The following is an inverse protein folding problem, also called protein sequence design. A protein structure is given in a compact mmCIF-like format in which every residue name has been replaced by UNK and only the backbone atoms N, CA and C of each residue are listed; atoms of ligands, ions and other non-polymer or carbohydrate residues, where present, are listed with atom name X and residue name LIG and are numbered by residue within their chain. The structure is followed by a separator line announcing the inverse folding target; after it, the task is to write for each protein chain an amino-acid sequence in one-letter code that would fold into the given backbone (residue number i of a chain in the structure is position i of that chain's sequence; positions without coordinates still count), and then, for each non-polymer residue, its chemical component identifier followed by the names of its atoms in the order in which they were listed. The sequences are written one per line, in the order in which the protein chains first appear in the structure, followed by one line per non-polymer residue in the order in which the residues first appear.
data_IF_393976045215
#
_entry.id   IF_393976045215
#
_cell.length_a   1.000
_cell.length_b   1.000
_cell.length_c   1.000
_cell.angle_alpha   90.00
_cell.angle_beta   90.00
_cell.angle_gamma   90.00
#
_symmetry.space_group_name_H-M   'P 1'
#
loop_
_entity.id
_entity.type
_entity.pdbx_description
1 polymer ?
#
# COMPACT_ATOMS: atom_id res chain seq x y z
N UNK A 1 1.40 2.01 53.06
CA UNK A 1 1.21 3.81 52.43
C UNK A 1 1.82 4.17 51.54
N UNK A 2 1.95 4.06 50.00
CA UNK A 2 2.28 4.68 49.04
C UNK A 2 2.05 6.14 49.34
N UNK A 3 3.19 6.53 48.94
CA UNK A 3 3.22 8.28 48.77
C UNK A 3 2.39 8.31 47.34
N UNK A 4 1.39 9.11 47.02
CA UNK A 4 0.46 9.87 46.23
C UNK A 4 1.80 11.13 45.91
N UNK A 5 2.51 10.87 44.93
CA UNK A 5 3.35 12.09 44.29
C UNK A 5 2.47 13.02 43.12
N UNK A 6 1.91 13.70 43.88
CA UNK A 6 0.96 14.98 43.11
C UNK A 6 1.92 15.34 41.88
N UNK A 7 1.89 15.29 41.38
CA UNK A 7 1.95 15.76 40.01
C UNK A 7 1.40 17.15 39.62
N UNK A 8 2.38 18.27 39.46
CA UNK A 8 1.81 19.40 39.36
C UNK A 8 0.93 19.64 38.13
N UNK A 9 -0.48 20.64 38.16
CA UNK A 9 -1.35 20.70 37.13
C UNK A 9 -0.43 21.11 36.49
N UNK A 10 -0.29 19.97 34.88
CA UNK A 10 0.04 20.75 33.43
C UNK A 10 -0.84 21.76 32.90
N UNK A 11 -0.45 22.15 32.87
CA UNK A 11 -1.02 23.57 31.95
C UNK A 11 -1.57 23.29 30.72
N UNK A 12 -3.13 22.75 30.58
CA UNK A 12 -3.62 22.56 29.04
C UNK A 12 -3.36 23.82 27.96
N UNK A 13 -2.83 23.14 27.30
CA UNK A 13 -1.95 23.82 25.49
C UNK A 13 -2.18 23.07 24.60
N UNK A 14 -2.49 23.89 23.79
CA UNK A 14 -1.64 23.19 22.25
C UNK A 14 -0.16 23.14 22.15
N UNK A 15 0.59 22.32 21.82
CA UNK A 15 1.66 22.33 21.17
C UNK A 15 2.26 23.34 19.95
N UNK A 16 3.03 24.02 20.75
CA UNK A 16 3.49 25.68 20.02
C UNK A 16 4.92 25.32 19.34
N UNK A 17 4.93 26.11 18.35
CA UNK A 17 6.03 26.22 17.67
C UNK A 17 7.46 26.36 18.11
N UNK A 18 7.33 27.52 18.99
CA UNK A 18 8.20 28.16 20.08
C UNK A 18 8.90 27.15 20.81
N UNK A 19 7.76 26.17 21.64
CA UNK A 19 8.27 25.29 22.26
C UNK A 19 8.93 24.25 22.14
N UNK A 20 8.16 23.68 20.88
CA UNK A 20 9.04 22.45 20.23
C UNK A 20 10.29 22.68 19.83
N UNK A 21 10.84 24.19 19.36
CA UNK A 21 11.98 24.77 19.05
C UNK A 21 13.40 24.58 20.24
N UNK A 22 12.23 24.63 21.11
CA UNK A 22 13.48 25.28 22.11
C UNK A 22 14.03 23.91 23.22
N UNK A 23 12.36 22.79 22.85
CA UNK A 23 12.88 21.38 23.43
C UNK A 23 13.91 21.06 22.50
N UNK A 24 13.96 21.12 20.93
CA UNK A 24 15.07 20.54 19.82
C UNK A 24 16.32 21.30 20.15
N UNK A 25 16.39 22.38 20.06
CA UNK A 25 17.54 23.05 20.98
C UNK A 25 18.16 22.75 22.30
N UNK A 26 17.37 22.70 22.96
CA UNK A 26 18.31 22.30 24.35
C UNK A 26 18.63 20.43 24.03
N UNK A 27 18.01 20.01 23.14
CA UNK A 27 18.57 18.59 22.99
C UNK A 27 19.83 18.27 22.65
N UNK A 28 20.16 19.88 21.34
CA UNK A 28 21.35 19.81 20.59
C UNK A 28 20.90 19.19 19.63
N UNK A 29 19.78 18.69 19.32
CA UNK A 29 18.93 18.28 17.73
C UNK A 29 19.11 19.79 16.38
N UNK A 30 19.04 20.87 16.88
CA UNK A 30 18.73 22.00 15.78
C UNK A 30 19.88 22.69 16.35
N UNK A 31 20.65 23.86 15.27
CA UNK A 31 21.51 25.34 15.70
C UNK A 31 20.42 26.19 16.26
N UNK A 32 20.71 26.64 17.15
CA UNK A 32 20.17 27.90 17.80
C UNK A 32 19.75 28.94 16.50
N UNK A 33 20.68 29.39 15.84
CA UNK A 33 20.13 30.10 14.88
C UNK A 33 19.34 29.74 13.56
N UNK A 34 19.11 28.38 12.82
CA UNK A 34 17.87 28.13 12.50
C UNK A 34 16.76 27.94 13.40
N UNK A 35 16.55 27.55 14.48
CA UNK A 35 15.87 27.59 15.05
C UNK A 35 15.17 29.35 15.27
N UNK A 36 15.78 30.11 15.68
CA UNK A 36 15.27 31.60 15.76
C UNK A 36 14.96 31.73 14.61
N UNK A 37 15.43 31.98 13.39
CA UNK A 37 15.55 32.25 12.32
C UNK A 37 13.85 31.94 11.37
N UNK A 38 13.70 30.46 12.20
CA UNK A 38 12.25 29.68 11.93
C UNK A 38 11.32 30.51 12.64
N UNK A 39 11.45 30.83 13.91
CA UNK A 39 10.61 31.64 14.68
C UNK A 39 10.22 33.38 14.21
N UNK A 40 11.25 34.02 13.72
CA UNK A 40 11.31 34.92 12.60
C UNK A 40 10.15 34.99 11.79
N UNK A 41 10.36 34.26 10.73
CA UNK A 41 9.87 33.84 9.90
C UNK A 41 8.24 33.27 9.52
N UNK A 42 7.69 32.91 11.13
CA UNK A 42 6.80 32.63 11.72
C UNK A 42 5.72 33.94 11.90
N UNK A 43 6.70 34.32 12.43
CA UNK A 43 5.97 36.04 13.42
C UNK A 43 5.22 36.89 12.15
N UNK A 44 6.36 36.53 10.81
CA UNK A 44 6.05 37.10 9.75
C UNK A 44 4.54 36.61 8.84
N UNK A 45 4.62 35.70 9.22
CA UNK A 45 3.74 34.90 8.13
C UNK A 45 3.01 33.20 9.13
N UNK A 46 2.53 33.50 10.04
CA UNK A 46 1.68 32.52 10.68
C UNK A 46 1.46 31.18 9.85
N UNK A 47 1.55 29.87 10.31
CA UNK A 47 1.33 28.80 9.31
C UNK A 47 0.11 28.02 10.51
N UNK A 48 -0.68 27.62 9.94
CA UNK A 48 -1.96 26.98 10.60
C UNK A 48 -1.10 25.33 10.86
N UNK A 49 -0.22 25.02 10.35
CA UNK A 49 0.03 23.81 10.05
C UNK A 49 1.06 23.20 11.74
N UNK A 50 1.09 21.98 11.92
CA UNK A 50 1.32 21.46 13.11
C UNK A 50 2.98 21.83 13.12
N UNK A 51 3.64 22.00 14.41
CA UNK A 51 5.20 22.38 14.85
C UNK A 51 5.62 21.46 13.93
N UNK A 52 5.94 19.90 14.48
CA UNK A 52 6.81 19.06 14.15
C UNK A 52 6.55 18.92 12.30
N UNK A 53 5.43 19.52 11.33
CA UNK A 53 5.47 19.37 10.10
C UNK A 53 5.97 20.28 9.88
N UNK A 54 5.94 21.91 10.34
CA UNK A 54 6.64 22.84 10.10
C UNK A 54 8.19 22.84 10.17
N UNK A 55 8.30 22.01 10.96
CA UNK A 55 9.94 21.81 11.37
C UNK A 55 10.87 20.80 10.18
N UNK A 56 10.14 19.75 10.04
CA UNK A 56 10.72 18.64 9.04
C UNK A 56 10.35 19.33 7.60
N UNK A 57 9.68 20.11 6.97
CA UNK A 57 9.68 20.93 6.08
C UNK A 57 10.67 21.57 6.33
N UNK A 58 11.72 22.11 6.68
CA UNK A 58 13.01 22.55 7.01
C UNK A 58 14.17 21.78 6.17
N UNK A 59 13.86 20.54 6.66
CA UNK A 59 15.11 19.14 5.87
C UNK A 59 16.59 19.89 7.28
N UNK A 60 16.17 20.11 8.15
CA UNK A 60 17.49 20.36 8.72
C UNK A 60 18.16 19.00 9.19
N UNK A 61 19.47 18.91 8.69
CA UNK A 61 20.18 17.68 9.34
C UNK A 61 20.68 18.14 11.19
N UNK A 62 20.38 16.79 11.72
CA UNK A 62 20.60 16.95 13.18
C UNK A 62 21.56 16.70 13.20
N UNK A 63 22.28 17.39 14.23
CA UNK A 63 23.43 18.12 15.22
C UNK A 63 23.94 17.15 15.53
N UNK A 64 23.38 15.83 16.02
CA UNK A 64 23.68 14.34 16.62
C UNK A 64 23.97 13.37 15.78
N UNK A 65 25.05 12.79 16.04
CA UNK A 65 25.64 11.64 14.74
C UNK A 65 24.35 11.00 14.48
N UNK A 66 24.18 10.12 13.80
CA UNK A 66 24.78 10.44 12.79
C UNK A 66 24.55 11.27 11.66
N UNK A 67 23.73 12.47 12.13
CA UNK A 67 23.71 13.58 11.19
C UNK A 67 22.82 13.30 10.22
N UNK A 68 21.44 12.59 10.52
CA UNK A 68 20.56 12.65 9.29
C UNK A 68 19.65 13.97 9.42
N UNK A 69 18.59 14.44 7.91
CA UNK A 69 18.07 15.30 8.09
C UNK A 69 16.90 14.55 9.13
N UNK A 70 16.38 15.61 9.62
CA UNK A 70 15.51 15.45 10.98
C UNK A 70 13.68 15.23 10.15
N UNK A 71 13.68 14.11 10.22
CA UNK A 71 12.16 13.64 9.81
C UNK A 71 11.08 13.37 10.80
N UNK A 72 9.70 13.75 10.15
CA UNK A 72 8.72 13.61 11.00
C UNK A 72 8.48 12.42 12.36
N UNK A 73 9.51 11.34 11.55
CA UNK A 73 9.31 10.09 12.59
C UNK A 73 10.15 10.31 13.70
N UNK A 74 11.57 11.09 13.53
CA UNK A 74 12.71 11.32 14.25
C UNK A 74 12.19 12.63 15.33
N UNK A 75 11.25 13.23 14.92
CA UNK A 75 10.73 14.85 15.87
C UNK A 75 9.70 14.27 16.71
N UNK A 76 8.84 13.24 16.19
CA UNK A 76 7.46 12.87 16.91
C UNK A 76 8.06 11.81 18.20
N UNK A 77 9.35 10.79 17.74
CA UNK A 77 9.98 9.97 18.63
C UNK A 77 10.65 10.88 19.77
N UNK A 78 11.02 12.12 19.41
CA UNK A 78 12.13 12.75 20.48
C UNK A 78 10.61 13.41 21.33
N UNK A 79 10.00 14.09 20.69
CA UNK A 79 8.35 14.47 21.69
C UNK A 79 8.08 13.65 22.47
N UNK A 80 7.91 12.56 21.98
CA UNK A 80 7.29 10.90 22.50
C UNK A 80 8.03 11.02 24.22
N UNK A 81 9.28 10.91 24.09
CA UNK A 81 10.22 10.90 25.52
C UNK A 81 10.13 12.02 26.01
N UNK A 82 9.78 13.29 25.51
CA UNK A 82 9.90 14.47 26.25
C UNK A 82 8.58 14.47 27.09
N UNK A 83 7.79 13.46 26.34
CA UNK A 83 6.33 14.55 27.87
C UNK A 83 5.66 12.48 28.10
N UNK A 84 6.99 11.90 27.97
CA UNK A 84 6.94 10.48 28.72
C UNK A 84 5.63 9.54 28.16
N UNK A 85 5.63 9.84 26.74
CA UNK A 85 4.28 9.11 26.51
C UNK A 85 5.16 8.04 25.45
N UNK A 86 4.85 6.57 25.25
CA UNK A 86 5.44 5.97 24.15
C UNK A 86 4.99 6.83 22.81
N UNK A 87 6.04 6.63 21.92
CA UNK A 87 5.59 6.34 20.69
C UNK A 87 5.03 5.30 20.08
N UNK A 88 4.08 5.83 19.35
CA UNK A 88 3.09 4.74 18.28
C UNK A 88 3.21 5.02 16.96
N UNK A 89 4.18 4.19 16.36
CA UNK A 89 4.23 3.71 14.99
C UNK A 89 3.18 3.58 14.16
N UNK A 90 2.24 4.34 13.61
CA UNK A 90 1.00 4.07 12.91
C UNK A 90 1.04 3.06 11.70
N UNK A 91 0.94 1.79 11.73
CA UNK A 91 0.39 0.50 11.23
C UNK A 91 -0.90 0.43 10.98
N UNK A 92 -1.45 1.01 9.50
CA UNK A 92 -2.74 1.10 9.48
C UNK A 92 -3.48 0.25 9.14
N UNK A 93 -2.12 -1.06 8.86
CA UNK A 93 -2.67 -2.43 8.72
C UNK A 93 -2.94 -3.28 10.29
N UNK A 94 -2.84 -2.60 11.32
CA UNK A 94 -2.81 -3.34 12.59
C UNK A 94 -4.17 -2.22 13.29
N UNK A 95 -4.82 -1.84 12.61
CA UNK A 95 -5.86 -0.60 13.04
C UNK A 95 -7.30 -1.29 12.83
N UNK A 96 -8.01 -2.14 13.49
CA UNK A 96 -9.58 -2.10 13.09
C UNK A 96 -10.37 -0.90 13.04
N UNK A 97 -10.49 -0.26 11.78
CA UNK A 97 -11.08 0.68 11.30
C UNK A 97 -12.80 0.67 11.89
N UNK A 98 -13.26 0.19 12.00
CA UNK A 98 -14.73 -0.34 12.38
C UNK A 98 -14.82 0.01 13.47
N UNK A 99 -13.94 -0.62 14.68
CA UNK A 99 -13.66 -0.49 16.08
C UNK A 99 -12.91 0.77 16.47
N UNK A 100 -12.49 1.12 15.68
CA UNK A 100 -11.74 2.98 16.23
C UNK A 100 -12.72 4.13 15.54
N UNK A 101 -13.47 3.78 14.75
CA UNK A 101 -14.64 5.04 14.28
C UNK A 101 -15.62 5.39 15.08
N UNK A 102 -16.06 4.04 16.08
CA UNK A 102 -17.45 3.66 16.65
C UNK A 102 -16.84 4.67 18.17
N UNK A 103 -15.23 4.77 18.30
CA UNK A 103 -15.37 5.34 19.55
C UNK A 103 -15.49 6.99 19.52
N UNK A 104 -15.59 7.89 18.57
CA UNK A 104 -15.34 9.07 18.99
C UNK A 104 -16.07 9.55 17.50
N UNK A 105 -17.07 10.81 17.03
CA UNK A 105 -16.59 11.29 16.01
C UNK A 105 -16.01 12.20 15.19
N UNK A 106 -15.43 11.83 13.69
CA UNK A 106 -14.69 12.44 13.11
C UNK A 106 -14.64 14.11 13.57
N UNK A 107 -15.15 14.81 13.70
CA UNK A 107 -15.62 16.22 14.01
C UNK A 107 -14.61 16.14 15.75
N UNK A 108 -14.97 15.08 16.39
CA UNK A 108 -14.25 15.33 17.48
C UNK A 108 -12.76 14.93 17.71
N UNK A 109 -12.67 14.30 17.05
CA UNK A 109 -11.32 13.75 16.79
C UNK A 109 -10.37 14.60 16.16
N UNK A 110 -10.75 15.08 14.99
CA UNK A 110 -10.19 16.09 13.99
C UNK A 110 -9.89 17.67 15.11
N UNK A 111 -10.57 17.60 15.82
CA UNK A 111 -10.70 19.11 17.15
C UNK A 111 -9.41 18.96 18.01
N UNK A 112 -9.35 17.48 18.15
CA UNK A 112 -8.46 17.31 19.41
C UNK A 112 -6.92 16.99 19.03
N UNK A 113 -6.93 16.40 17.48
CA UNK A 113 -5.71 15.75 16.96
C UNK A 113 -5.41 13.98 17.41
N UNK A 114 -6.67 13.93 17.78
CA UNK A 114 -6.23 12.32 18.30
C UNK A 114 -7.22 11.48 17.61
N UNK A 115 -6.64 10.13 17.16
CA UNK A 115 -7.26 8.77 16.39
C UNK A 115 -7.09 7.68 17.30
N UNK A 116 -8.36 7.13 17.66
CA UNK A 116 -8.07 5.52 18.59
C UNK A 116 -7.28 4.73 17.45
N UNK A 117 -6.56 3.86 17.92
CA UNK A 117 -5.75 3.54 17.05
C UNK A 117 -5.51 1.85 17.50
N UNK A 118 -6.69 1.23 19.11
CA UNK A 118 -6.49 -0.52 19.08
C UNK A 118 -8.20 -0.03 20.14
N UNK A 119 -9.16 -0.44 20.31
CA UNK A 119 -9.77 -1.11 21.40
C UNK A 119 -10.26 -2.52 21.79
N UNK A 120 -9.48 -2.46 23.13
CA UNK A 120 -9.37 -3.35 23.85
C UNK A 120 -10.94 -3.95 24.51
N UNK A 121 -11.07 -4.84 25.02
CA UNK A 121 -12.03 -4.87 25.97
C UNK A 121 -12.21 -3.73 27.47
N UNK A 122 -11.18 -3.70 28.16
CA UNK A 122 -11.09 -2.50 28.85
C UNK A 122 -9.92 -1.52 28.65
N UNK A 123 -9.27 -1.58 28.07
CA UNK A 123 -8.37 -0.09 27.48
C UNK A 123 -8.86 0.18 26.18
N UNK A 124 -8.70 1.44 25.77
CA UNK A 124 -8.28 2.01 24.42
C UNK A 124 -7.48 2.83 24.69
N UNK A 125 -6.44 2.63 23.03
CA UNK A 125 -5.42 2.88 23.17
C UNK A 125 -5.71 4.45 21.68
N UNK A 126 -5.40 5.60 22.46
CA UNK A 126 -6.07 6.46 21.48
C UNK A 126 -3.97 7.40 21.36
N UNK A 127 -3.78 7.57 19.90
CA UNK A 127 -2.86 8.30 19.41
C UNK A 127 -3.06 10.15 19.47
N UNK A 128 -2.33 10.71 19.91
CA UNK A 128 -2.23 12.43 20.01
C UNK A 128 -1.06 12.78 19.16
N UNK A 129 -1.74 13.79 18.76
CA UNK A 129 -1.22 14.72 18.04
C UNK A 129 -0.11 16.02 19.12
N UNK A 130 -1.86 16.10 20.39
CA UNK A 130 -1.48 17.16 20.95
C UNK A 130 -1.22 16.81 22.59
N UNK A 131 -0.10 16.31 23.14
CA UNK A 131 0.30 15.58 24.66
C UNK A 131 -0.35 16.60 25.24
N UNK A 132 -0.65 17.45 25.25
CA UNK A 132 -0.81 18.22 26.77
C UNK A 132 -2.52 18.72 26.38
N UNK A 133 -2.48 18.29 25.60
CA UNK A 133 -4.23 18.30 25.72
C UNK A 133 -4.93 17.26 25.92
N UNK A 134 -5.84 17.08 27.24
CA UNK A 134 -6.23 16.26 27.85
C UNK A 134 -7.71 15.95 28.31
N UNK A 135 -8.38 17.21 28.31
CA UNK A 135 -9.38 17.70 28.41
C UNK A 135 -10.72 16.22 28.12
N UNK A 136 -10.60 15.84 26.50
CA UNK A 136 -10.84 14.64 26.02
C UNK A 136 -11.16 13.47 26.26
N UNK A 137 -10.03 13.24 27.20
CA UNK A 137 -9.76 11.75 27.57
C UNK A 137 -11.07 11.37 29.16
N UNK A 138 -11.26 12.55 29.37
CA UNK A 138 -12.14 12.25 30.89
C UNK A 138 -13.71 12.07 30.02
N UNK A 139 -13.72 12.50 28.90
CA UNK A 139 -14.93 12.64 28.23
C UNK A 139 -15.33 11.15 27.70
N UNK A 140 -14.46 11.11 26.46
CA UNK A 140 -14.34 9.50 26.11
C UNK A 140 -14.33 8.56 27.36
N UNK A 141 -13.26 8.16 28.31
CA UNK A 141 -13.18 7.18 29.15
C UNK A 141 -14.65 7.17 29.84
N UNK A 142 -15.45 8.35 30.34
CA UNK A 142 -16.69 8.30 30.96
C UNK A 142 -17.60 7.79 29.68
N UNK A 143 -17.53 7.68 29.03
CA UNK A 143 -18.65 7.32 27.84
C UNK A 143 -18.34 5.52 27.68
N UNK A 144 -16.89 5.38 27.22
CA UNK A 144 -17.18 4.13 27.03
C UNK A 144 -16.82 2.87 27.94
N UNK A 145 -16.56 3.77 29.65
CA UNK A 145 -16.25 3.07 30.53
C UNK A 145 -15.46 2.24 30.64
N UNK A 146 -13.95 2.60 29.83
CA UNK A 146 -12.53 2.09 29.53
C UNK A 146 -11.76 2.91 30.12
N UNK A 147 -10.78 2.35 30.09
CA UNK A 147 -9.40 3.22 30.36
C UNK A 147 -8.83 3.70 29.27
N UNK A 148 -8.64 4.66 28.72
CA UNK A 148 -7.92 5.06 27.82
C UNK A 148 -5.87 5.50 28.31
N UNK A 149 -5.05 4.62 27.31
CA UNK A 149 -3.95 4.65 27.31
C UNK A 149 -3.89 5.31 26.21
N UNK A 150 -2.78 7.07 26.19
CA UNK A 150 -2.51 7.89 25.51
C UNK A 150 -1.06 7.29 25.12
N UNK A 151 -0.52 7.90 23.69
CA UNK A 151 0.50 7.69 22.65
C UNK A 151 0.65 8.72 22.03
N UNK A 152 2.20 9.13 21.81
CA UNK A 152 2.39 10.18 20.52
C UNK A 152 2.40 9.72 19.03
N UNK A 153 1.97 10.16 18.28
CA UNK A 153 2.19 9.58 17.00
C UNK A 153 2.00 10.66 15.77
N UNK A 154 2.82 10.12 14.43
CA UNK A 154 2.94 11.32 13.74
C UNK A 154 2.01 12.40 12.78
N UNK A 155 2.09 13.37 13.37
CA UNK A 155 0.77 14.40 12.83
C UNK A 155 0.29 14.08 11.39
N UNK A 156 1.12 13.80 10.75
CA UNK A 156 0.77 13.80 9.16
C UNK A 156 -0.17 12.17 8.79
N UNK A 157 0.24 11.18 9.74
CA UNK A 157 -0.34 9.97 9.72
C UNK A 157 -1.81 10.03 10.44
N UNK A 158 -1.60 10.68 11.41
CA UNK A 158 -2.80 11.05 12.38
C UNK A 158 -4.14 11.78 11.29
N UNK A 159 -3.57 13.03 11.25
CA UNK A 159 -4.51 13.94 9.87
C UNK A 159 -5.02 12.92 8.82
N UNK A 160 -3.82 12.27 8.13
CA UNK A 160 -4.65 11.74 6.89
C UNK A 160 -5.45 10.23 7.52
N UNK A 161 -5.30 9.29 8.16
CA UNK A 161 -5.90 8.12 8.80
C UNK A 161 -7.53 8.82 9.45
N UNK A 162 -7.40 9.98 10.31
CA UNK A 162 -8.73 10.44 10.13
C UNK A 162 -9.56 10.86 9.05
N UNK A 163 -9.00 11.39 8.34
CA UNK A 163 -9.73 11.81 6.85
C UNK A 163 -10.46 9.81 6.62
N UNK A 164 -9.11 9.28 6.20
CA UNK A 164 -9.40 7.98 5.48
C UNK A 164 -10.57 6.75 6.22
N UNK A 165 -10.30 6.77 7.84
CA UNK A 165 -10.86 6.14 8.49
C UNK A 165 -12.67 6.71 8.11
N UNK A 166 -12.82 7.49 8.74
CA UNK A 166 -14.12 8.47 8.99
C UNK A 166 -14.79 7.69 7.82
N UNK A 167 -13.75 8.25 6.11
CA UNK A 167 -14.58 8.68 5.27
C UNK A 167 -15.12 7.10 4.32
N UNK A 168 -14.47 6.20 4.75
CA UNK A 168 -14.52 4.68 4.70
C UNK A 168 -16.10 4.24 5.67
N UNK A 169 -15.77 4.51 7.22
CA UNK A 169 -16.90 4.16 7.67
C UNK A 169 -17.77 4.48 7.35
N UNK A 170 -18.01 5.66 6.80
CA UNK A 170 -19.11 6.41 6.48
C UNK A 170 -20.28 5.94 4.84
N UNK A 171 -19.07 5.57 4.49
CA UNK A 171 -19.44 5.01 2.67
C UNK A 171 -20.31 3.68 3.14
N UNK A 172 -19.38 2.96 3.68
CA UNK A 172 -20.11 1.50 4.08
C UNK A 172 -20.97 1.55 4.75
N UNK A 173 -21.22 2.48 6.15
CA UNK A 173 -22.45 2.79 6.91
C UNK A 173 -23.59 3.47 5.95
N UNK A 174 -23.27 4.45 5.09
CA UNK A 174 -24.23 4.42 3.94
C UNK A 174 -24.22 3.73 2.82
N UNK A 175 -23.78 2.78 2.53
CA UNK A 175 -24.14 1.75 1.35
C UNK A 175 -25.09 0.97 2.00
N UNK A 176 -24.88 0.51 3.40
CA UNK A 176 -25.78 -0.19 4.28
C UNK A 176 -27.21 0.34 4.07
N UNK A 177 -27.31 2.07 4.53
CA UNK A 177 -28.55 2.45 4.53
C UNK A 177 -29.22 2.92 3.49
N UNK A 178 -28.74 3.24 2.56
CA UNK A 178 -29.53 3.11 0.99
C UNK A 178 -30.13 2.01 0.37
N UNK A 179 -29.80 1.49 0.94
CA UNK A 179 -31.41 0.14 0.73
C UNK A 179 -32.53 -0.28 1.53
N UNK A 180 -32.28 1.50 2.01
CA UNK A 180 -34.18 1.74 2.21
C UNK A 180 -34.77 1.10 3.66
N UNK A 181 -34.18 1.97 4.61
CA UNK A 181 -35.08 2.09 5.81
C UNK A 181 -35.10 3.39 6.34
N UNK A 182 -36.14 4.54 6.12
CA UNK A 182 -35.90 5.70 6.92
C UNK A 182 -36.25 5.58 8.28
N UNK A 183 -35.89 5.29 9.46
CA UNK A 183 -35.78 4.42 11.15
C UNK A 183 -35.01 5.05 11.61
N UNK A 184 -34.58 6.07 12.60
CA UNK A 184 -34.11 6.52 13.25
C UNK A 184 -32.98 5.66 13.93
N UNK A 185 -31.65 6.40 14.38
CA UNK A 185 -30.91 5.65 15.66
C UNK A 185 -30.23 4.70 15.42
N UNK A 186 -29.14 4.05 14.08
CA UNK A 186 -28.33 3.11 14.33
C UNK A 186 -26.74 3.48 14.89
N UNK A 187 -27.04 3.25 16.40
CA UNK A 187 -25.82 3.91 16.57
C UNK A 187 -24.65 2.26 16.96
N UNK A 188 -24.81 0.74 16.56
CA UNK A 188 -24.17 -0.17 17.12
C UNK A 188 -23.66 -0.83 15.89
N UNK A 189 -22.91 -1.57 15.83
CA UNK A 189 -21.77 -2.60 15.37
C UNK A 189 -22.72 -3.68 14.53
N UNK A 190 -23.78 -4.38 16.00
CA UNK A 190 -24.35 -5.70 16.44
C UNK A 190 -25.99 -5.15 15.29
N UNK A 191 -25.77 -3.98 14.83
CA UNK A 191 -27.62 -3.51 14.19
C UNK A 191 -26.59 -4.01 12.84
N UNK A 192 -25.63 -3.92 12.32
CA UNK A 192 -25.27 -3.91 10.83
C UNK A 192 -24.98 -5.00 10.27
N UNK A 193 -24.93 -6.38 11.54
CA UNK A 193 -24.75 -7.47 11.45
C UNK A 193 -26.36 -8.27 11.00
N UNK A 194 -27.42 -7.88 12.10
CA UNK A 194 -29.12 -7.90 11.78
C UNK A 194 -29.26 -7.39 10.49
N UNK A 195 -29.08 -6.41 9.48
CA UNK A 195 -29.50 -6.22 8.25
C UNK A 195 -28.11 -7.03 7.10
N UNK A 196 -27.37 -7.52 7.51
CA UNK A 196 -26.76 -8.52 6.37
C UNK A 196 -27.62 -9.92 6.11
N UNK A 197 -28.68 -10.23 7.45
CA UNK A 197 -29.39 -11.47 7.12
C UNK A 197 -30.78 -11.11 5.92
N UNK A 198 -31.15 -10.39 5.44
CA UNK A 198 -31.91 -9.46 4.51
C UNK A 198 -31.45 -9.71 3.00
N UNK A 199 -32.42 -10.68 2.11
CA UNK A 199 -31.62 -11.24 0.81
C UNK A 199 -31.97 -9.29 -0.21
N UNK A 200 -31.33 -8.66 0.28
CA UNK A 200 -30.91 -7.67 -0.42
C UNK A 200 -30.07 -7.31 -1.86
N UNK A 201 -29.99 -6.90 -2.37
CA UNK A 201 -28.94 -6.64 -3.62
C UNK A 201 -28.83 -5.43 -3.67
N UNK A 202 -27.32 -5.05 -3.79
CA UNK A 202 -27.06 -3.72 -3.46
C UNK A 202 -26.24 -3.47 -4.87
N UNK A 203 -26.92 -2.17 -5.65
CA UNK A 203 -26.54 -1.76 -7.34
C UNK A 203 -25.08 -1.82 -7.32
N UNK A 204 -24.29 -2.44 -8.17
CA UNK A 204 -22.88 -2.47 -8.36
C UNK A 204 -22.66 -0.90 -8.25
N UNK A 205 -23.47 0.07 -8.99
CA UNK A 205 -22.99 1.18 -9.40
C UNK A 205 -23.49 2.39 -8.20
N UNK A 206 -23.93 1.97 -7.19
CA UNK A 206 -24.29 2.79 -6.02
C UNK A 206 -23.04 3.54 -5.77
N UNK A 207 -23.25 4.56 -5.82
CA UNK A 207 -21.76 5.41 -5.23
C UNK A 207 -21.25 5.62 -4.03
N UNK A 208 -21.74 5.04 -3.15
CA UNK A 208 -21.07 3.97 -2.01
C UNK A 208 -20.38 3.05 -2.34
N UNK A 209 -20.58 2.10 -2.99
CA UNK A 209 -19.58 0.98 -3.79
C UNK A 209 -18.43 1.18 -4.51
N UNK A 210 -19.09 2.52 -5.47
CA UNK A 210 -17.85 2.94 -6.09
C UNK A 210 -16.70 3.50 -5.19
N UNK A 211 -17.43 4.35 -4.29
CA UNK A 211 -16.06 5.08 -3.14
C UNK A 211 -15.30 3.93 -2.44
N UNK A 212 -16.25 2.84 -2.25
CA UNK A 212 -15.35 2.25 -1.27
C UNK A 212 -14.42 1.45 -2.18
N UNK A 213 -14.75 1.05 -3.57
CA UNK A 213 -13.63 0.27 -4.46
C UNK A 213 -12.58 1.03 -4.84
N UNK A 214 -12.84 2.55 -4.81
CA UNK A 214 -11.65 3.66 -5.44
C UNK A 214 -10.62 3.90 -4.19
N UNK A 215 -11.57 3.62 -3.03
CA UNK A 215 -10.34 4.16 -1.80
C UNK A 215 -9.76 2.76 -1.33
N UNK A 216 -10.23 1.11 -1.49
CA UNK A 216 -9.61 -0.09 -1.46
C UNK A 216 -8.51 -0.15 -2.75
N UNK A 217 -8.16 0.56 -3.79
CA UNK A 217 -7.39 0.54 -4.54
C UNK A 217 -6.04 1.63 -4.00
N UNK A 218 -6.49 2.51 -4.05
CA UNK A 218 -5.78 3.58 -3.26
C UNK A 218 -4.90 3.08 -1.99
N UNK A 219 -5.86 2.66 -1.50
CA UNK A 219 -5.15 1.90 0.27
C UNK A 219 -3.85 1.09 -0.41
N UNK A 220 -4.81 0.18 -1.21
CA UNK A 220 -3.66 -1.09 -2.13
C UNK A 220 -2.44 -0.74 -2.24
N UNK A 221 -2.22 0.78 -3.16
CA UNK A 221 -1.38 1.13 -3.41
C UNK A 221 -0.81 1.79 -2.84
N UNK A 222 -1.05 2.34 -2.16
CA UNK A 222 -0.29 3.49 -0.65
C UNK A 222 0.87 1.98 -0.33
N UNK A 223 -0.07 1.10 0.31
CA UNK A 223 0.68 -0.19 1.08
C UNK A 223 1.63 -0.63 0.33
N UNK A 224 1.83 -0.90 -0.79
CA UNK A 224 2.59 -1.51 -1.83
C UNK A 224 2.18 -2.81 -1.68
N UNK A 225 0.77 -2.83 -2.39
CA UNK A 225 0.30 -4.62 -1.81
C UNK A 225 0.65 -5.16 -3.12
N UNK A 226 1.15 -6.46 -3.58
CA UNK A 226 1.24 -6.98 -4.68
C UNK A 226 0.10 -7.89 -5.21
N UNK A 227 -1.20 -8.27 -4.14
CA UNK A 227 -2.53 -8.62 -4.43
C UNK A 227 -3.40 -8.21 -3.45
N UNK A 228 -4.85 -7.82 -3.69
CA UNK A 228 -5.80 -7.66 -2.97
C UNK A 228 -6.67 -8.88 -3.12
N UNK A 229 -7.15 -9.73 -1.60
CA UNK A 229 -8.23 -10.40 -1.77
C UNK A 229 -9.49 -10.34 -1.01
N UNK A 230 -10.63 -10.09 -1.77
CA UNK A 230 -11.68 -10.08 -1.48
C UNK A 230 -12.35 -11.58 -1.55
N UNK A 231 -12.35 -11.96 -0.11
CA UNK A 231 -13.12 -13.76 0.75
C UNK A 231 -14.35 -13.36 0.98
N UNK A 232 -15.26 -14.01 0.39
CA UNK A 232 -16.30 -14.03 1.35
C UNK A 232 -16.72 -15.04 2.39
N UNK A 233 -16.95 -14.88 3.33
CA UNK A 233 -17.16 -15.83 4.39
C UNK A 233 -18.65 -16.18 5.07
N UNK A 234 -18.87 -17.11 5.83
CA UNK A 234 -20.37 -16.94 6.43
C UNK A 234 -21.01 -15.98 6.63
N UNK A 235 -20.79 -15.11 7.96
CA UNK A 235 -21.28 -13.91 8.23
C UNK A 235 -20.79 -12.37 7.65
N UNK A 236 -19.88 -12.55 7.68
CA UNK A 236 -18.68 -11.17 7.26
C UNK A 236 -17.88 -11.31 5.78
N UNK A 237 -17.78 -10.58 5.16
CA UNK A 237 -16.51 -10.82 4.52
C UNK A 237 -15.10 -10.60 4.28
N UNK A 238 -14.14 -11.17 4.18
CA UNK A 238 -12.97 -10.43 4.42
C UNK A 238 -12.24 -9.39 3.17
N UNK A 239 -11.50 -8.86 3.32
CA UNK A 239 -10.61 -7.76 2.48
C UNK A 239 -8.91 -8.19 3.13
N UNK A 240 -7.98 -8.65 2.46
CA UNK A 240 -6.78 -8.76 2.81
C UNK A 240 -5.58 -8.34 1.13
N UNK A 241 -5.22 -7.63 2.27
CA UNK A 241 -3.99 -7.42 1.29
C UNK A 241 -2.20 -8.05 1.90
N UNK A 242 -1.74 -8.86 0.35
CA UNK A 242 -0.78 -9.25 0.24
C UNK A 242 0.21 -8.11 0.20
N UNK A 243 1.38 -8.41 1.33
CA UNK A 243 2.58 -6.90 1.47
C UNK A 243 3.87 -8.05 1.51
N UNK A 244 4.59 -7.80 0.91
CA UNK A 244 5.74 -8.72 1.25
C UNK A 244 5.94 -10.16 1.23
N UNK A 245 4.51 -10.71 0.73
CA UNK A 245 4.07 -12.11 0.84
C UNK A 245 3.86 -12.54 1.81
N UNK A 246 2.99 -11.67 2.70
CA UNK A 246 2.24 -11.87 3.83
C UNK A 246 0.74 -11.39 3.23
N UNK A 247 -0.31 -12.33 4.10
CA UNK A 247 -1.57 -11.83 4.20
C UNK A 247 -1.88 -10.47 5.08
N UNK A 248 -2.39 -9.88 5.15
CA UNK A 248 -2.87 -8.73 5.97
C UNK A 248 -4.19 -8.59 6.29
N UNK A 249 -5.42 -8.96 6.66
CA UNK A 249 -6.54 -8.53 7.11
C UNK A 249 -6.31 -6.90 7.06
N UNK A 250 -7.44 -6.28 5.98
CA UNK A 250 -7.30 -5.15 5.87
C UNK A 250 -8.55 -4.17 6.52
N UNK A 251 -9.82 -5.30 6.14
CA UNK A 251 -10.70 -5.08 6.19
C UNK A 251 -12.27 -5.97 6.76
N UNK A 252 -13.27 -5.97 7.23
CA UNK A 252 -14.05 -6.74 7.01
C UNK A 252 -16.13 -6.13 6.76
N UNK A 253 -16.14 -6.67 5.85
CA UNK A 253 -17.26 -6.30 5.08
C UNK A 253 -18.34 -7.20 5.75
N UNK A 254 -19.76 -6.41 5.70
CA UNK A 254 -21.25 -6.99 5.33
C UNK A 254 -21.23 -7.83 4.23
N UNK A 255 -21.84 -9.16 4.15
CA UNK A 255 -21.45 -10.04 2.59
C UNK A 255 -22.38 -9.13 2.02
N UNK A 256 -23.79 -8.36 1.85
CA UNK A 256 -24.37 -7.55 0.67
C UNK A 256 -23.14 -6.57 -0.22
N UNK A 257 -22.52 -5.60 0.89
CA UNK A 257 -21.53 -4.56 0.48
C UNK A 257 -20.49 -5.80 -0.56
N UNK A 258 -20.21 -6.56 0.06
CA UNK A 258 -18.76 -7.47 -1.00
C UNK A 258 -18.87 -8.07 -2.06
N UNK A 259 -20.49 -8.35 -1.94
CA UNK A 259 -21.33 -9.12 -3.02
C UNK A 259 -21.32 -7.51 -4.23
N UNK A 260 -21.60 -6.40 -3.74
CA UNK A 260 -21.76 -5.14 -4.90
C UNK A 260 -20.39 -4.96 -5.23
N UNK A 261 -19.16 -4.76 -4.32
CA UNK A 261 -18.45 -4.65 -4.37
C UNK A 261 -17.51 -5.57 -5.85
N UNK A 262 -17.84 -6.91 -5.58
CA UNK A 262 -17.28 -8.13 -6.16
C UNK A 262 -17.62 -8.08 -7.48
N UNK A 263 -19.47 -7.95 -7.69
CA UNK A 263 -20.04 -7.15 -8.57
C UNK A 263 -19.59 -6.14 -9.90
N UNK A 264 -19.24 -4.93 -9.14
CA UNK A 264 -18.80 -3.46 -9.66
C UNK A 264 -17.53 -3.78 -9.98
N UNK A 265 -16.38 -5.03 -9.89
CA UNK A 265 -14.91 -5.06 -9.88
C UNK A 265 -15.28 -5.77 -11.10
N UNK A 266 -16.16 -6.95 -11.44
CA UNK A 266 -16.66 -7.58 -12.58
C UNK A 266 -16.95 -6.71 -13.68
N UNK A 267 -17.87 -5.47 -13.38
CA UNK A 267 -18.27 -4.67 -14.67
C UNK A 267 -17.01 -4.21 -15.05
N UNK A 268 -15.99 -3.34 -13.93
CA UNK A 268 -15.06 -2.88 -14.70
C UNK A 268 -13.70 -3.63 -15.57
N UNK A 269 -14.09 -5.46 -14.96
CA UNK A 269 -12.80 -6.09 -15.43
C UNK A 269 -13.64 -6.58 -16.64
N UNK A 270 -14.86 -6.12 -16.71
CA UNK A 270 -15.45 -6.83 -18.27
C UNK A 270 -15.86 -8.46 -18.49
N UNK A 271 -15.89 -8.76 -16.88
CA UNK A 271 -16.51 -10.00 -16.93
C UNK A 271 -17.94 -9.98 -16.63
N UNK A 272 -18.00 -11.51 -16.45
CA UNK A 272 -19.38 -11.58 -16.43
C UNK A 272 -20.40 -11.52 -15.20
N UNK A 273 -21.54 -10.72 -14.97
CA UNK A 273 -21.32 -10.72 -13.65
C UNK A 273 -22.86 -11.40 -13.21
N UNK A 274 -23.49 -11.95 -14.35
CA UNK A 274 -24.77 -12.56 -13.68
C UNK A 274 -23.75 -14.28 -13.77
N UNK A 275 -23.23 -14.48 -13.82
CA UNK A 275 -22.28 -15.99 -14.04
C UNK A 275 -21.15 -16.25 -12.43
N UNK A 276 -21.36 -16.81 -11.64
CA UNK A 276 -21.06 -17.09 -9.99
C UNK A 276 -20.51 -18.34 -9.70
N UNK A 277 -20.65 -19.26 -10.62
CA UNK A 277 -20.55 -20.59 -10.82
C UNK A 277 -19.63 -21.16 -11.45
N UNK A 278 -18.40 -20.14 -12.10
CA UNK A 278 -17.05 -20.62 -12.57
C UNK A 278 -16.25 -19.49 -12.75
N UNK A 279 -14.79 -20.12 -12.91
CA UNK A 279 -14.03 -18.95 -12.65
C UNK A 279 -14.04 -17.71 -13.88
N UNK A 280 -13.60 -16.54 -13.41
CA UNK A 280 -13.59 -15.86 -14.70
C UNK A 280 -12.32 -14.96 -14.19
N UNK A 281 -11.44 -14.70 -15.23
CA UNK A 281 -10.52 -13.78 -15.10
C UNK A 281 -10.63 -12.18 -16.38
N UNK A 282 -10.13 -11.68 -15.12
CA UNK A 282 -10.56 -9.96 -16.04
C UNK A 282 -9.10 -9.18 -16.04
N UNK A 283 -9.59 -7.83 -16.63
CA UNK A 283 -7.80 -6.55 -16.37
C UNK A 283 -8.97 -5.52 -16.58
N UNK A 284 -8.45 -4.31 -15.72
CA UNK A 284 -8.21 -3.41 -15.25
C UNK A 284 -7.29 -2.53 -15.24
N UNK A 285 -7.66 -1.16 -16.53
CA UNK A 285 -6.34 -0.77 -16.23
C UNK A 285 -7.06 0.83 -15.37
N UNK A 286 -5.99 1.67 -14.15
CA UNK A 286 -6.86 2.32 -13.33
C UNK A 286 -5.66 3.37 -13.40
N UNK A 287 -5.59 4.51 -12.19
CA UNK A 287 -4.32 5.42 -12.04
C UNK A 287 -4.36 5.50 -10.67
N UNK A 288 -3.31 5.47 -10.07
CA UNK A 288 -3.09 6.02 -8.61
C UNK A 288 -3.00 7.66 -8.43
N UNK A 289 -3.25 8.04 -7.23
CA UNK A 289 -3.27 9.66 -7.14
C UNK A 289 -2.07 10.79 -7.67
N UNK A 290 -1.13 9.74 -7.73
CA UNK A 290 0.28 10.32 -8.56
C UNK A 290 0.28 10.82 -10.21
N UNK A 291 -1.28 10.11 -10.72
CA UNK A 291 -1.15 10.08 -12.11
C UNK A 291 -0.74 8.75 -12.62
N UNK A 292 0.37 8.03 -12.23
CA UNK A 292 0.46 6.66 -12.48
C UNK A 292 -0.24 5.80 -13.19
N UNK A 293 -0.32 5.01 -14.07
CA UNK A 293 -1.06 4.08 -14.83
C UNK A 293 -0.65 2.68 -13.93
N UNK A 294 -1.73 1.45 -13.22
CA UNK A 294 -1.42 0.59 -12.78
C UNK A 294 -2.71 -0.39 -13.58
N UNK A 295 -2.01 -1.39 -13.68
CA UNK A 295 -2.69 -2.79 -14.58
C UNK A 295 -3.40 -3.65 -13.14
N UNK A 296 -4.46 -3.92 -13.42
CA UNK A 296 -5.64 -5.27 -12.04
C UNK A 296 -5.80 -6.04 -13.08
N UNK A 297 -4.28 -7.18 -12.57
CA UNK A 297 -5.34 -8.65 -13.24
C UNK A 297 -6.62 -9.29 -12.09
N UNK A 298 -7.18 -9.51 -12.53
CA UNK A 298 -8.87 -10.05 -11.59
C UNK A 298 -8.64 -11.33 -12.09
N UNK A 299 -8.61 -12.43 -10.93
CA UNK A 299 -9.82 -13.82 -11.28
C UNK A 299 -10.34 -13.84 -10.17
N UNK A 300 -11.93 -14.51 -10.37
CA UNK A 300 -12.99 -14.84 -9.67
C UNK A 300 -12.54 -16.31 -9.39
N UNK A 301 -13.17 -16.92 -8.35
CA UNK A 301 -12.91 -18.47 -8.13
C UNK A 301 -14.80 -18.70 -6.90
N UNK A 302 -15.65 -19.03 -7.87
CA UNK A 302 -16.84 -19.66 -6.64
C UNK A 302 -16.48 -20.82 -5.57
N UNK A 303 -17.07 -20.20 -4.20
CA UNK A 303 -17.11 -21.10 -3.04
C UNK A 303 -17.95 -21.15 -2.70
N UNK A 304 -18.01 -21.96 -1.37
CA UNK A 304 -19.59 -21.77 -0.62
C UNK A 304 -19.84 -20.74 -0.33
N UNK A 305 -19.51 -19.99 0.35
CA UNK A 305 -19.94 -18.86 0.80
C UNK A 305 -19.89 -17.22 -0.32
N UNK A 306 -19.93 -17.83 -1.36
CA UNK A 306 -19.83 -16.50 -2.34
C UNK A 306 -18.37 -16.83 -3.73
N UNK A 307 -18.73 -15.82 -4.48
CA UNK A 307 -17.39 -15.51 -5.07
C UNK A 307 -16.01 -15.11 -4.67
N UNK A 308 -15.08 -15.40 -4.64
CA UNK A 308 -13.92 -15.22 -3.84
C UNK A 308 -13.05 -14.25 -5.12
N UNK A 309 -12.81 -12.87 -5.12
CA UNK A 309 -11.87 -11.90 -5.92
C UNK A 309 -10.46 -11.93 -5.41
N UNK A 310 -9.67 -12.43 -6.31
CA UNK A 310 -8.13 -11.77 -6.12
C UNK A 310 -7.61 -10.67 -7.39
N UNK A 311 -6.98 -9.32 -7.09
CA UNK A 311 -6.69 -8.89 -7.62
C UNK A 311 -5.42 -8.45 -7.40
N UNK A 312 -4.36 -8.73 -8.68
CA UNK A 312 -3.13 -9.07 -8.91
C UNK A 312 -2.58 -7.37 -9.05
N UNK A 313 -2.14 -6.44 -8.21
CA UNK A 313 -1.72 -5.59 -8.84
C UNK A 313 -0.20 -5.17 -9.58
N UNK A 314 -0.63 -5.21 -10.90
CA UNK A 314 0.87 -4.92 -11.69
C UNK A 314 1.46 -3.29 -12.27
N UNK A 315 2.17 -3.06 -11.35
CA UNK A 315 3.25 -1.77 -11.69
C UNK A 315 4.22 -1.76 -12.52
N UNK A 316 4.04 -1.05 -14.08
CA UNK A 316 4.59 -1.10 -15.12
C UNK A 316 6.20 -0.69 -14.86
N UNK A 317 5.73 0.08 -14.12
CA UNK A 317 7.41 1.47 -13.70
C UNK A 317 8.41 0.25 -12.91
N UNK A 318 7.62 -0.98 -12.27
CA UNK A 318 8.93 -1.74 -10.87
C UNK A 318 9.80 -2.09 -12.34
N UNK A 319 9.45 -2.77 -13.37
CA UNK A 319 10.38 -4.07 -14.09
C UNK A 319 11.19 -2.71 -15.24
N UNK A 320 11.39 -1.49 -14.67
CA UNK A 320 12.49 -1.03 -15.81
C UNK A 320 13.18 0.62 -14.46
N UNK A 321 13.75 -0.52 -13.09
CA UNK A 321 14.34 0.08 -12.78
C UNK A 321 15.71 -0.53 -12.65
N UNK A 322 16.83 0.93 -12.21
CA UNK A 322 18.39 0.47 -12.46
C UNK A 322 18.89 -0.35 -11.57
N UNK A 323 19.57 -0.94 -11.77
CA UNK A 323 20.37 -2.38 -10.72
C UNK A 323 20.68 -1.50 -9.55
N UNK A 324 20.57 -0.92 -9.13
CA UNK A 324 21.03 0.24 -7.60
C UNK A 324 19.97 -0.07 -7.15
N UNK A 325 18.47 0.30 -7.67
CA UNK A 325 17.61 0.45 -6.91
C UNK A 325 17.11 -0.55 -6.98
N UNK A 326 17.40 -1.75 -7.69
CA UNK A 326 16.99 -3.38 -7.15
C UNK A 326 17.52 -3.79 -6.05
N UNK A 327 18.53 -2.86 -5.54
CA UNK A 327 19.48 -3.58 -4.64
C UNK A 327 20.62 -4.16 -4.53
N UNK A 328 21.72 -4.08 -6.08
CA UNK A 328 22.80 -4.64 -6.35
C UNK A 328 23.59 -3.97 -5.46
N UNK A 329 24.97 -4.50 -5.43
CA UNK A 329 25.87 -3.85 -4.77
C UNK A 329 26.73 -3.28 -6.01
N UNK A 330 27.39 -2.18 -6.24
CA UNK A 330 28.09 -1.66 -7.18
C UNK A 330 29.59 -2.69 -7.43
N UNK A 331 29.87 -3.86 -6.79
CA UNK A 331 30.35 -4.68 -7.47
C UNK A 331 29.43 -5.30 -8.31
N UNK A 332 28.63 -5.78 -7.61
CA UNK A 332 27.50 -6.92 -8.31
C UNK A 332 27.02 -6.28 -9.56
N UNK A 333 26.78 -5.28 -9.72
CA UNK A 333 26.18 -4.42 -11.02
C UNK A 333 27.34 -4.45 -11.65
N UNK A 334 28.51 -4.15 -11.60
CA UNK A 334 29.94 -4.24 -12.33
C UNK A 334 29.93 -5.44 -13.01
N UNK A 335 29.90 -6.40 -11.81
CA UNK A 335 29.88 -7.78 -13.04
C UNK A 335 28.58 -8.47 -13.83
N UNK A 336 27.42 -7.56 -13.36
CA UNK A 336 26.13 -8.00 -13.80
C UNK A 336 26.49 -7.05 -15.88
N UNK A 337 27.09 -6.04 -15.57
CA UNK A 337 27.15 -5.16 -16.92
C UNK A 337 28.35 -5.82 -17.58
N UNK A 338 29.30 -6.89 -16.76
CA UNK A 338 30.20 -7.51 -17.62
C UNK A 338 29.75 -8.61 -18.55
N UNK A 339 28.77 -9.13 -17.49
CA UNK A 339 28.40 -11.04 -18.13
C UNK A 339 27.19 -10.20 -19.21
N UNK A 340 26.41 -8.92 -19.33
CA UNK A 340 25.25 -8.80 -19.56
C UNK A 340 25.34 -7.99 -21.40
N UNK A 341 26.58 -7.61 -21.29
CA UNK A 341 28.03 -6.68 -21.99
C UNK A 341 28.42 -8.24 -23.28
N UNK A 342 28.12 -9.34 -22.92
CA UNK A 342 28.51 -10.33 -24.00
C UNK A 342 27.99 -10.56 -25.36
N UNK A 343 28.54 -10.67 -26.35
CA UNK A 343 28.15 -10.51 -27.34
C UNK A 343 26.76 -11.67 -27.75
N UNK A 344 27.46 -12.88 -26.98
CA UNK A 344 26.76 -14.42 -26.96
C UNK A 344 26.84 -14.97 -25.60
N UNK A 345 25.78 -16.10 -25.48
CA UNK A 345 25.69 -16.70 -24.23
C UNK A 345 24.18 -16.95 -23.46
N UNK A 346 23.84 -17.73 -22.57
CA UNK A 346 23.21 -17.49 -21.94
C UNK A 346 22.74 -17.38 -20.21
N UNK A 347 22.37 -16.05 -20.19
CA UNK A 347 21.97 -15.67 -18.37
C UNK A 347 20.66 -16.36 -17.82
N UNK A 348 20.92 -16.86 -16.28
CA UNK A 348 19.59 -17.63 -16.40
C UNK A 348 19.73 -16.92 -14.95
N UNK A 349 18.64 -16.35 -14.37
CA UNK A 349 18.11 -15.79 -13.24
C UNK A 349 17.25 -16.44 -12.39
N UNK A 350 17.77 -16.68 -11.61
CA UNK A 350 17.03 -17.72 -10.43
C UNK A 350 16.07 -17.38 -9.04
N UNK A 351 15.14 -17.97 -8.95
CA UNK A 351 14.61 -17.88 -7.43
C UNK A 351 13.46 -18.06 -7.37
N UNK A 352 12.29 -17.91 -5.95
CA UNK A 352 10.82 -18.55 -5.84
C UNK A 352 10.10 -17.21 -6.49
N UNK A 353 8.56 -17.41 -6.74
CA UNK A 353 8.05 -16.29 -7.35
C UNK A 353 7.83 -15.16 -6.68
N UNK A 354 7.83 -13.84 -7.31
CA UNK A 354 8.03 -12.47 -6.79
C UNK A 354 9.77 -12.03 -6.02
N UNK A 355 10.51 -13.07 -6.52
CA UNK A 355 12.14 -12.34 -5.66
C UNK A 355 12.73 -11.15 -7.25
N UNK A 356 11.93 -10.80 -7.98
CA UNK A 356 12.32 -10.06 -8.78
C UNK A 356 13.26 -10.62 -10.14
N UNK A 357 12.69 -11.49 -10.42
CA UNK A 357 13.68 -11.88 -11.79
C UNK A 357 12.99 -11.08 -12.88
N UNK A 358 12.20 -11.71 -13.27
CA UNK A 358 11.16 -10.98 -14.63
C UNK A 358 11.83 -9.33 -14.65
N UNK A 359 11.84 -8.75 -13.36
CA UNK A 359 12.19 -7.07 -12.82
C UNK A 359 13.63 -6.79 -13.40
N UNK A 360 14.33 -8.05 -13.15
CA UNK A 360 15.83 -8.02 -13.67
C UNK A 360 16.29 -8.15 -14.93
N UNK A 361 15.14 -9.10 -15.50
CA UNK A 361 15.46 -9.47 -17.03
C UNK A 361 14.87 -8.31 -17.39
N UNK A 362 13.97 -7.74 -17.57
CA UNK A 362 13.51 -6.07 -17.77
C UNK A 362 14.96 -4.89 -17.88
N UNK A 363 15.26 -5.13 -16.78
CA UNK A 363 15.83 -3.68 -16.56
C UNK A 363 17.13 -4.04 -17.25
N UNK A 364 17.90 -5.03 -17.66
CA UNK A 364 18.56 -5.66 -18.05
C UNK A 364 18.47 -5.16 -19.48
N UNK A 365 17.41 -6.05 -20.24
CA UNK A 365 17.26 -5.53 -21.83
C UNK A 365 17.13 -4.23 -22.09
N UNK A 366 16.01 -3.58 -21.17
CA UNK A 366 16.38 -2.12 -21.22
C UNK A 366 17.40 -1.14 -21.66
N UNK A 367 18.48 -1.63 -20.57
CA UNK A 367 20.11 -0.79 -21.14
C UNK A 367 20.53 -1.06 -21.69
N UNK A 368 20.19 -2.43 -22.38
CA UNK A 368 21.12 -2.96 -23.53
C UNK A 368 20.12 -2.62 -25.15
N UNK A 369 19.01 -2.41 -24.67
CA UNK A 369 18.31 -2.05 -25.96
C UNK A 369 18.32 -0.81 -26.61
N UNK A 370 19.56 -0.88 -27.75
CA UNK A 370 19.74 0.76 -28.20
C UNK A 370 19.19 0.50 -29.80
N UNK A 371 19.13 1.44 -30.66
CA UNK A 371 18.50 1.48 -32.07
C UNK A 371 19.31 0.48 -32.75
N UNK A 372 20.79 0.34 -32.29
CA UNK A 372 21.15 -0.75 -33.19
C UNK A 372 21.36 -2.51 -32.91
N UNK A 373 20.43 -2.50 -31.51
CA UNK A 373 20.06 -3.70 -31.28
C UNK A 373 18.76 -4.47 -31.13
N UNK A 374 18.57 -5.53 -32.00
CA UNK A 374 17.51 -5.70 -32.25
C UNK A 374 17.68 -7.00 -30.61
N UNK A 375 16.54 -6.22 -30.19
CA UNK A 375 15.91 -7.28 -28.70
C UNK A 375 14.51 -7.78 -28.85
N UNK A 376 14.44 -9.19 -29.10
CA UNK A 376 13.09 -10.02 -29.02
C UNK A 376 12.78 -10.98 -28.53
N UNK A 377 11.53 -11.28 -27.23
CA UNK A 377 11.47 -11.85 -26.41
C UNK A 377 9.93 -12.45 -26.60
N UNK A 378 10.04 -13.65 -25.65
CA UNK A 378 8.69 -15.16 -25.75
C UNK A 378 8.54 -14.63 -24.23
N UNK A 379 7.10 -14.36 -24.21
CA UNK A 379 6.43 -14.84 -22.81
C UNK A 379 5.25 -15.03 -22.77
N UNK A 380 4.74 -15.46 -21.10
CA UNK A 380 3.74 -16.10 -20.79
C UNK A 380 3.36 -15.98 -19.88
N UNK A 381 1.99 -14.64 -19.29
CA UNK A 381 2.05 -13.05 -20.91
C UNK A 381 3.28 -12.60 -20.82
N UNK A 382 3.18 -11.64 -22.20
CA UNK A 382 3.90 -10.47 -21.92
C UNK A 382 3.11 -9.34 -20.43
N UNK A 383 4.68 -9.14 -19.97
CA UNK A 383 4.12 -8.15 -18.60
C UNK A 383 4.09 -7.01 -18.47
N UNK A 384 5.09 -6.95 -19.55
CA UNK A 384 4.90 -4.88 -19.95
C UNK A 384 5.15 -5.17 -21.37
N UNK A 385 4.52 -4.35 -22.08
CA UNK A 385 4.56 -3.64 -23.87
C UNK A 385 5.87 -2.65 -23.46
N UNK A 386 6.87 -3.13 -23.97
CA UNK A 386 8.03 -1.98 -24.01
C UNK A 386 8.27 -1.45 -25.54
N UNK A 387 7.75 -0.37 -26.23
CA UNK A 387 8.49 -0.28 -27.40
C UNK A 387 9.41 -0.51 -28.36
N UNK A 388 10.49 -0.69 -27.31
CA UNK A 388 12.21 -1.03 -27.82
C UNK A 388 12.21 -2.85 -27.70
N UNK A 389 11.04 -3.38 -27.45
CA UNK A 389 11.71 -4.56 -28.17
C UNK A 389 9.94 -4.84 -28.89
N UNK A 390 10.76 -6.17 -29.78
CA UNK A 390 10.12 -7.31 -30.99
C UNK A 390 9.61 -8.47 -29.40
N UNK A 391 8.05 -8.16 -29.08
CA UNK A 391 7.91 -9.12 -28.19
C UNK A 391 6.41 -10.36 -28.85
N UNK A 392 6.94 -11.32 -28.36
CA UNK A 392 5.92 -12.40 -28.46
C UNK A 392 5.30 -13.08 -27.27
N UNK A 393 4.01 -13.41 -27.39
CA UNK A 393 3.59 -13.93 -26.26
C UNK A 393 2.77 -15.36 -26.70
N UNK A 394 3.39 -16.66 -25.73
CA UNK A 394 2.82 -17.71 -25.78
C UNK A 394 0.89 -17.75 -26.43
N UNK A 395 0.92 -18.42 -27.09
CA UNK A 395 -0.57 -19.07 -27.27
C UNK A 395 -1.21 -20.52 -27.73
N UNK A 396 -1.18 -20.93 -26.65
CA UNK A 396 -1.92 -22.16 -26.79
C UNK A 396 -3.04 -22.44 -27.68
N UNK A 397 -3.62 -21.92 -27.78
CA UNK A 397 -5.04 -21.81 -28.72
C UNK A 397 -4.69 -21.92 -30.45
N UNK A 398 -3.09 -21.91 -31.05
CA UNK A 398 -2.88 -21.89 -32.14
C UNK A 398 -1.28 -23.05 -31.84
N UNK A 399 -0.94 -23.63 -30.64
CA UNK A 399 0.35 -24.26 -30.56
C UNK A 399 1.24 -23.72 -30.41
N UNK A 400 1.62 -22.49 -30.43
CA UNK A 400 2.61 -21.48 -30.30
C UNK A 400 3.25 -21.35 -28.86
N UNK A 401 4.31 -22.40 -28.46
CA UNK A 401 4.98 -22.55 -27.22
C UNK A 401 6.07 -21.80 -26.82
N UNK A 402 7.08 -21.76 -25.59
CA UNK A 402 7.81 -21.22 -25.84
C UNK A 402 8.78 -21.82 -26.86
N UNK A 403 9.53 -23.16 -27.20
CA UNK A 403 10.56 -23.91 -28.09
C UNK A 403 10.09 -23.40 -29.31
N UNK A 404 8.63 -23.06 -29.95
CA UNK A 404 8.38 -23.02 -31.34
C UNK A 404 8.58 -21.62 -31.43
N UNK A 405 8.22 -20.30 -30.03
CA UNK A 405 8.37 -18.91 -30.34
C UNK A 405 10.30 -18.42 -30.16
N UNK A 406 11.17 -19.23 -29.37
CA UNK A 406 12.14 -19.34 -30.09
C UNK A 406 12.63 -19.52 -31.45
N UNK A 407 12.42 -20.77 -31.70
CA UNK A 407 12.69 -21.07 -33.27
C UNK A 407 12.61 -19.89 -34.18
N UNK A 408 11.08 -19.29 -33.96
CA UNK A 408 10.82 -18.29 -34.45
C UNK A 408 11.39 -16.95 -34.73
N UNK A 409 11.89 -16.52 -33.47
CA UNK A 409 12.63 -15.50 -33.12
C UNK A 409 14.15 -15.42 -34.02
N UNK A 410 14.74 -16.81 -33.96
CA UNK A 410 16.28 -16.67 -34.29
C UNK A 410 16.21 -16.83 -35.53
N UNK A 411 15.14 -16.87 -36.35
CA UNK A 411 14.66 -16.21 -38.19
C UNK A 411 14.49 -15.15 -38.20
N UNK A 412 14.82 -14.08 -37.00
CA UNK A 412 14.21 -12.68 -37.46
C UNK A 412 15.44 -11.47 -36.72
N UNK A 413 16.75 -12.41 -37.26
CA UNK A 413 18.06 -11.57 -37.23
C UNK A 413 17.98 -10.53 -35.67
N UNK A 414 17.75 -11.70 -34.51
CA UNK A 414 17.92 -11.05 -33.25
C UNK A 414 19.34 -10.78 -32.35
N UNK A 415 19.68 -9.68 -31.77
CA UNK A 415 21.04 -10.09 -31.09
C UNK A 415 20.58 -10.31 -29.83
N UNK A 416 20.01 -10.12 -29.33
CA UNK A 416 19.55 -10.50 -27.47
C UNK A 416 17.57 -11.39 -27.79
N UNK A 417 17.61 -12.03 -27.24
CA UNK A 417 16.11 -13.41 -27.15
C UNK A 417 16.28 -13.24 -25.32
N UNK A 418 15.16 -13.01 -24.87
CA UNK A 418 14.71 -13.12 -24.12
C UNK A 418 13.64 -14.11 -24.00
N UNK A 419 13.52 -15.33 -23.26
CA UNK A 419 12.84 -16.27 -22.73
C UNK A 419 11.98 -16.43 -21.81
N UNK A 420 11.03 -16.36 -21.33
CA UNK A 420 10.15 -15.96 -19.92
C UNK A 420 10.50 -16.80 -18.81
N UNK A 421 10.61 -17.72 -19.00
CA UNK A 421 11.10 -19.18 -18.59
C UNK A 421 11.73 -20.45 -19.49
N UNK A 422 12.19 -20.80 -18.59
CA UNK A 422 12.41 -22.07 -19.08
C UNK A 422 11.90 -23.71 -18.35
N UNK A 423 10.58 -24.07 -18.85
CA UNK A 423 10.09 -25.52 -17.78
C UNK A 423 10.32 -26.22 -18.21
N UNK A 424 10.42 -26.98 -19.93
CA UNK A 424 10.89 -27.92 -20.25
C UNK A 424 11.95 -28.53 -21.26
N UNK A 425 12.41 -29.36 -21.45
CA UNK A 425 13.66 -29.65 -21.95
C UNK A 425 13.97 -29.13 -23.74
N UNK A 426 12.63 -29.48 -24.26
CA UNK A 426 12.73 -28.59 -25.29
C UNK A 426 13.24 -27.10 -25.58
N UNK A 427 12.60 -25.90 -24.91
CA UNK A 427 12.76 -25.09 -24.56
C UNK A 427 14.17 -24.67 -23.87
N UNK A 428 14.91 -25.21 -23.24
CA UNK A 428 16.29 -25.42 -22.47
C UNK A 428 16.98 -25.69 -24.20
N UNK A 429 16.73 -26.22 -25.13
CA UNK A 429 17.26 -26.99 -25.88
C UNK A 429 17.64 -26.22 -27.02
N UNK A 430 15.98 -25.22 -27.25
CA UNK A 430 16.33 -24.25 -28.02
C UNK A 430 16.95 -22.77 -27.46
N UNK A 431 16.82 -22.39 -26.02
CA UNK A 431 17.83 -21.55 -25.72
C UNK A 431 19.44 -21.83 -25.85
N UNK A 432 19.68 -22.92 -25.56
CA UNK A 432 21.09 -23.07 -25.92
C UNK A 432 21.61 -23.07 -27.03
N UNK A 433 20.79 -23.59 -28.03
CA UNK A 433 21.02 -23.68 -29.07
C UNK A 433 21.38 -21.86 -29.67
N UNK A 434 20.38 -21.04 -29.69
CA UNK A 434 20.09 -19.99 -29.95
C UNK A 434 22.01 -19.04 -29.01
N UNK A 435 22.12 -19.75 -28.30
CA UNK A 435 23.11 -18.75 -27.59
C UNK A 435 24.61 -19.63 -28.40
N UNK A 436 24.53 -21.14 -28.67
CA UNK A 436 25.64 -21.05 -29.39
C UNK A 436 25.86 -20.89 -31.13
N UNK A 437 24.69 -20.37 -31.24
CA UNK A 437 24.55 -19.61 -32.86
C UNK A 437 24.98 -18.13 -32.99
N UNK A 438 25.58 -17.77 -31.58
CA UNK A 438 25.55 -16.36 -31.84
C UNK A 438 25.11 -14.98 -30.88
N UNK A 439 23.70 -15.86 -30.58
CA UNK A 439 22.96 -14.60 -29.77
C UNK A 439 23.22 -14.85 -28.31
N UNK A 440 22.66 -13.58 -27.74
CA UNK A 440 22.59 -13.54 -25.91
C UNK A 440 21.41 -13.89 -25.96
N UNK A 441 21.11 -14.95 -25.03
CA UNK A 441 20.32 -15.72 -24.43
C UNK A 441 19.78 -15.20 -22.98
N UNK A 442 18.78 -14.61 -22.66
CA UNK A 442 18.16 -14.39 -20.71
C UNK A 442 17.17 -14.57 -20.70
N UNK A 443 17.05 -15.37 -19.31
CA UNK A 443 16.00 -16.45 -19.26
C UNK A 443 15.79 -16.58 -17.40
N UNK A 444 14.69 -17.30 -16.78
CA UNK A 444 14.41 -17.44 -15.66
C UNK A 444 14.37 -19.02 -15.74
N UNK A 445 15.07 -19.33 -14.64
CA UNK A 445 14.25 -20.64 -14.13
C UNK A 445 13.80 -20.86 -12.85
N UNK A 446 13.18 -21.95 -12.34
CA UNK A 446 12.23 -22.29 -11.44
C UNK A 446 13.02 -22.92 -10.28
#
# INVERSE_FOLDING_TARGET
MPSSLRTAPVHEHRLGLAEVLDLLTTDRMVDPADADNLRLAQGIKPSDAHPLITIANQKWASRLPPHRVLGLEELTESLAGKVELDYYRSDPLKIDFAAVTAVMSSAYATRFGVLPVQVGLREVVVATTQPYLREWEREVAGYLKKDIRRVVANPADVARYLVEFYNLARSVKNAVQSSGHSGAGLSSFEQLVELGQGNRQFDANDRHIVNIVDWLWQYAFEQRASDIHIEPRRDMGLVRFRIDGVLHQVYQMPMPVLAAMTSRIKILGRMDVVEKRRPQDGRIKTRVNSGKEVELRLSTLPTAFGEKLVMRIFDPEVLVRNMAELGFSEQDEARWHSISGKPHGIILVTGPTGSGKTTTLYSTLKQLATPEVNVCTIEDPIEMVEPAFNQMQVTPAIDLGFADGVRALMRQDPDIIMVGEIRDLETAEMAIQAALTGHLVLSTLH
#
